data_IF_013264087844
#
_entry.id   IF_013264087844
#
_cell.length_a   1.000
_cell.length_b   1.000
_cell.length_c   1.000
_cell.angle_alpha   90.00
_cell.angle_beta   90.00
_cell.angle_gamma   90.00
#
_symmetry.space_group_name_H-M   'P 1'
#
loop_
_entity.id
_entity.type
_entity.pdbx_description
1 polymer ?
#
# COMPACT_ATOMS: atom_id res chain seq x y z
N UNK A 1 -67.43 23.00 6.27
CA UNK A 1 -66.51 22.09 5.64
C UNK A 1 -65.34 22.09 5.28
N UNK A 2 -63.88 21.97 6.17
CA UNK A 2 -62.58 22.51 5.78
C UNK A 2 -61.76 21.28 4.75
N UNK A 3 -61.26 21.39 4.16
CA UNK A 3 -60.68 20.69 2.92
C UNK A 3 -58.64 20.94 3.77
N UNK A 4 -58.34 19.72 4.15
CA UNK A 4 -57.12 19.65 5.04
C UNK A 4 -56.67 19.62 3.82
N UNK A 5 -55.79 20.55 3.26
CA UNK A 5 -54.50 20.11 2.18
C UNK A 5 -53.26 19.53 2.77
N UNK A 6 -53.47 18.20 2.80
CA UNK A 6 -52.35 17.11 2.98
C UNK A 6 -51.30 17.38 1.63
N UNK A 7 -50.59 18.14 2.06
CA UNK A 7 -48.84 18.78 1.37
C UNK A 7 -47.94 17.77 1.99
N UNK A 8 -48.00 16.64 1.11
CA UNK A 8 -46.74 15.81 0.38
C UNK A 8 -45.65 16.63 0.54
N UNK A 9 -45.01 16.45 1.86
CA UNK A 9 -43.51 17.29 2.44
C UNK A 9 -42.33 16.48 1.39
N UNK A 10 -41.58 17.56 0.54
CA UNK A 10 -40.69 17.70 -0.65
C UNK A 10 -40.30 16.52 -0.02
N UNK A 11 -39.86 14.88 -0.73
CA UNK A 11 -38.48 14.45 -0.47
C UNK A 11 -37.74 14.93 -0.24
N UNK A 12 -36.97 14.34 0.28
CA UNK A 12 -35.17 14.77 0.82
C UNK A 12 -34.44 14.98 -0.53
N UNK A 13 -33.28 15.81 -0.25
CA UNK A 13 -32.54 16.32 -1.23
C UNK A 13 -32.18 14.98 -1.57
N UNK A 14 -31.87 13.99 -1.43
CA UNK A 14 -31.27 13.04 -1.86
C UNK A 14 -32.40 11.70 -2.40
N UNK A 15 -33.53 12.04 -1.73
CA UNK A 15 -34.83 10.97 -2.69
C UNK A 15 -34.88 12.00 -3.90
N UNK A 16 -34.92 13.17 -4.27
CA UNK A 16 -35.00 14.47 -5.17
C UNK A 16 -33.96 14.02 -6.71
N UNK A 17 -32.62 13.69 -6.02
CA UNK A 17 -31.54 13.43 -6.64
C UNK A 17 -31.42 12.22 -7.16
N UNK A 18 -31.99 11.28 -6.51
CA UNK A 18 -31.81 9.60 -6.54
C UNK A 18 -33.10 9.81 -7.83
N UNK A 19 -34.56 10.46 -7.69
CA UNK A 19 -34.94 10.23 -8.49
C UNK A 19 -34.79 10.86 -9.63
N UNK A 20 -34.09 12.19 -10.20
CA UNK A 20 -33.51 12.60 -11.47
C UNK A 20 -33.08 11.66 -11.77
N UNK A 21 -31.67 11.43 -10.81
CA UNK A 21 -30.86 10.02 -11.73
C UNK A 21 -31.39 8.77 -12.36
N UNK A 22 -32.53 8.42 -11.61
CA UNK A 22 -33.11 7.03 -12.30
C UNK A 22 -34.29 7.59 -13.11
N UNK A 23 -34.45 8.24 -13.59
CA UNK A 23 -35.35 8.73 -14.35
C UNK A 23 -34.86 8.51 -15.66
N UNK A 24 -35.77 8.36 -17.06
CA UNK A 24 -35.05 8.56 -18.21
C UNK A 24 -34.82 10.09 -18.67
N UNK A 25 -33.75 9.87 -19.27
CA UNK A 25 -33.79 11.38 -19.96
C UNK A 25 -34.55 12.03 -21.08
N UNK A 26 -35.68 11.97 -20.75
CA UNK A 26 -36.73 12.40 -21.63
C UNK A 26 -36.54 13.46 -22.14
N UNK A 27 -36.08 14.81 -21.63
CA UNK A 27 -36.03 16.32 -21.72
C UNK A 27 -34.74 16.91 -22.51
N UNK A 28 -33.52 15.87 -22.05
CA UNK A 28 -31.98 16.43 -22.50
C UNK A 28 -31.21 15.48 -23.79
N UNK A 29 -30.97 16.29 -24.83
CA UNK A 29 -30.68 15.38 -26.09
C UNK A 29 -29.18 14.41 -25.40
N UNK A 30 -29.51 13.64 -26.43
CA UNK A 30 -28.59 12.38 -26.23
C UNK A 30 -27.14 13.27 -26.07
N UNK A 31 -27.14 14.48 -27.62
CA UNK A 31 -25.72 15.14 -27.61
C UNK A 31 -25.52 15.35 -26.21
N UNK A 32 -26.20 16.59 -25.65
CA UNK A 32 -25.86 16.99 -24.25
C UNK A 32 -25.52 16.05 -22.96
N UNK A 33 -26.11 14.69 -23.20
CA UNK A 33 -25.98 13.73 -22.00
C UNK A 33 -24.23 13.43 -22.79
N UNK A 34 -24.10 12.97 -23.61
CA UNK A 34 -22.65 12.38 -23.82
C UNK A 34 -21.34 13.39 -23.46
N UNK A 35 -21.93 14.49 -23.70
CA UNK A 35 -20.66 16.31 -23.71
C UNK A 35 -20.29 15.85 -21.76
N UNK A 36 -21.61 15.94 -21.59
CA UNK A 36 -21.68 16.33 -19.96
C UNK A 36 -21.24 14.82 -19.11
N UNK A 37 -21.89 13.59 -19.41
CA UNK A 37 -21.34 12.41 -19.30
C UNK A 37 -19.41 12.48 -19.06
N UNK A 38 -19.46 13.17 -20.41
CA UNK A 38 -17.52 13.54 -20.73
C UNK A 38 -17.02 13.88 -20.05
N UNK A 39 -17.17 15.35 -19.90
CA UNK A 39 -16.90 15.98 -19.17
C UNK A 39 -16.88 15.72 -17.47
N UNK A 40 -17.90 14.96 -17.05
CA UNK A 40 -17.78 14.54 -16.03
C UNK A 40 -16.92 13.79 -15.70
N UNK A 41 -17.01 12.06 -16.50
CA UNK A 41 -16.02 11.12 -16.35
C UNK A 41 -14.59 11.77 -16.44
N UNK A 42 -13.59 12.60 -17.42
CA UNK A 42 -13.12 13.17 -17.16
C UNK A 42 -12.15 14.20 -15.56
N UNK A 43 -13.32 14.59 -15.01
CA UNK A 43 -13.33 15.27 -14.22
C UNK A 43 -12.77 14.68 -12.72
N UNK A 44 -13.89 13.22 -13.22
CA UNK A 44 -13.71 12.22 -11.70
C UNK A 44 -12.57 11.30 -12.66
N UNK A 45 -12.04 11.30 -13.41
CA UNK A 45 -11.10 10.07 -13.76
C UNK A 45 -9.62 10.76 -13.07
N UNK A 46 -9.45 12.09 -13.42
CA UNK A 46 -8.45 13.05 -13.18
C UNK A 46 -8.70 13.41 -11.63
N UNK A 47 -9.34 13.56 -11.10
CA UNK A 47 -9.60 13.55 -9.61
C UNK A 47 -9.37 12.99 -8.71
N UNK A 48 -9.62 11.28 -9.45
CA UNK A 48 -9.53 10.70 -8.70
C UNK A 48 -8.06 9.68 -8.94
N UNK A 49 -7.44 10.03 -9.78
CA UNK A 49 -6.25 9.70 -10.29
C UNK A 49 -4.94 10.67 -9.38
N UNK A 50 -5.29 11.90 -9.39
CA UNK A 50 -5.08 13.29 -8.21
C UNK A 50 -4.97 12.82 -7.52
N UNK A 51 -6.03 12.07 -6.37
CA UNK A 51 -5.97 12.05 -4.99
C UNK A 51 -5.02 10.31 -4.30
N UNK A 52 -5.18 9.49 -6.10
CA UNK A 52 -4.36 8.70 -5.57
C UNK A 52 -2.59 8.55 -5.63
N UNK A 53 -2.27 9.55 -6.57
CA UNK A 53 -1.16 10.81 -6.28
C UNK A 53 -0.78 11.17 -5.08
N UNK A 54 -1.44 12.13 -5.21
CA UNK A 54 -1.31 13.13 -3.70
C UNK A 54 -1.30 11.97 -2.35
N UNK A 55 -1.68 10.94 -2.26
CA UNK A 55 -1.80 10.42 -1.29
C UNK A 55 -0.67 8.76 -1.38
N UNK A 56 0.30 9.48 -2.19
CA UNK A 56 1.36 8.58 -2.31
C UNK A 56 2.65 8.90 -2.33
N UNK A 57 2.62 10.25 -1.97
CA UNK A 57 3.71 11.19 -1.27
C UNK A 57 4.69 10.95 -0.27
N UNK A 58 5.51 11.13 0.28
CA UNK A 58 6.15 11.13 1.59
C UNK A 58 5.50 12.31 2.66
N UNK A 59 5.56 13.49 2.32
CA UNK A 59 4.61 14.43 2.89
C UNK A 59 3.57 13.98 3.43
N UNK A 60 2.23 13.08 2.96
CA UNK A 60 1.24 12.60 3.06
C UNK A 60 1.53 11.38 4.19
N UNK A 61 2.24 10.64 3.90
CA UNK A 61 2.97 9.51 4.76
C UNK A 61 3.44 9.76 5.83
N UNK A 62 4.12 10.81 5.88
CA UNK A 62 4.18 11.53 7.50
C UNK A 62 3.44 12.57 8.47
N UNK A 63 2.00 12.84 7.30
CA UNK A 63 1.35 13.63 8.49
C UNK A 63 1.04 12.91 9.24
N UNK A 64 0.94 11.62 9.63
CA UNK A 64 1.00 10.90 10.73
C UNK A 64 1.65 10.86 11.58
N UNK A 65 1.82 11.48 12.94
CA UNK A 65 2.74 11.71 13.71
C UNK A 65 3.38 10.42 14.08
N UNK A 66 2.32 9.12 13.87
CA UNK A 66 2.90 7.77 14.17
C UNK A 66 3.99 7.25 13.32
N UNK A 67 3.67 7.83 11.76
CA UNK A 67 5.43 7.46 11.08
C UNK A 67 6.04 8.57 10.97
N UNK A 68 6.00 9.74 11.53
CA UNK A 68 7.05 11.01 11.30
C UNK A 68 7.79 10.52 12.87
N UNK A 69 7.42 10.36 13.97
CA UNK A 69 7.83 10.22 14.75
C UNK A 69 8.94 8.61 14.94
N UNK A 70 8.74 7.84 14.15
CA UNK A 70 9.29 6.54 14.12
C UNK A 70 9.82 6.11 12.87
N UNK A 71 9.39 5.47 11.45
CA UNK A 71 9.95 4.84 11.09
C UNK A 71 10.74 5.99 9.64
N UNK A 72 10.13 7.43 10.14
CA UNK A 72 10.90 8.31 9.06
C UNK A 72 11.89 8.29 9.58
N UNK A 73 11.98 8.83 11.03
CA UNK A 73 13.53 9.07 11.62
C UNK A 73 14.36 8.10 11.09
N UNK A 74 14.08 6.93 11.43
CA UNK A 74 15.20 5.71 11.27
C UNK A 74 15.52 5.17 9.44
N UNK A 75 14.50 5.85 8.66
CA UNK A 75 14.82 6.07 7.00
C UNK A 75 15.58 6.88 6.60
N UNK A 76 15.80 8.22 7.18
CA UNK A 76 17.06 9.61 7.55
C UNK A 76 18.36 8.93 7.03
N UNK A 77 18.73 7.88 8.08
CA UNK A 77 19.85 7.54 8.18
C UNK A 77 20.12 6.15 7.28
N UNK A 78 19.41 5.93 6.01
CA UNK A 78 19.89 5.13 5.22
C UNK A 78 20.34 5.43 4.16
N UNK A 79 20.82 4.73 3.27
CA UNK A 79 21.44 4.97 1.59
C UNK A 79 20.25 5.11 0.66
N UNK A 80 18.87 4.99 1.28
CA UNK A 80 17.56 5.32 0.48
C UNK A 80 17.02 6.90 0.38
N UNK A 81 17.88 7.86 1.76
CA UNK A 81 17.61 8.80 1.83
C UNK A 81 18.34 9.70 1.35
N UNK A 82 19.75 9.44 1.62
CA UNK A 82 20.83 10.32 1.38
C UNK A 82 21.84 8.90 0.77
N UNK A 83 22.18 9.01 -0.62
CA UNK A 83 22.86 8.45 -1.33
C UNK A 83 23.63 9.67 -2.40
N UNK A 84 25.03 8.42 -3.45
CA UNK A 84 25.66 9.04 -3.97
C UNK A 84 25.04 9.38 -5.12
N UNK A 85 24.25 9.19 -5.85
CA UNK A 85 23.33 9.87 -6.95
C UNK A 85 22.45 10.37 -6.78
N UNK A 86 21.94 11.01 -5.67
CA UNK A 86 20.80 11.77 -5.46
C UNK A 86 19.34 11.65 -5.96
N UNK A 87 19.03 10.14 -6.30
CA UNK A 87 17.85 9.64 -6.56
C UNK A 87 17.15 8.96 -5.07
N UNK A 88 16.42 9.13 -4.87
CA UNK A 88 15.63 8.64 -3.49
C UNK A 88 14.65 7.69 -3.95
N UNK A 89 14.72 6.69 -2.73
CA UNK A 89 13.54 5.89 -2.89
C UNK A 89 12.72 6.09 -1.56
N UNK A 90 11.43 6.42 -1.62
CA UNK A 90 10.22 7.01 -0.63
C UNK A 90 9.69 6.33 -0.12
N UNK A 91 8.64 6.47 0.87
CA UNK A 91 7.53 5.54 1.77
C UNK A 91 6.57 4.62 0.34
N UNK A 92 6.46 4.99 -0.52
CA UNK A 92 5.87 4.52 -1.16
C UNK A 92 6.43 3.79 -2.73
N UNK A 93 7.73 3.85 -2.40
CA UNK A 93 8.41 2.73 -4.18
C UNK A 93 8.55 1.72 -3.03
N UNK A 94 8.57 1.56 -1.57
CA UNK A 94 9.03 0.29 -1.15
C UNK A 94 7.35 -0.38 -0.38
N UNK A 95 6.38 0.26 0.00
CA UNK A 95 5.16 0.22 0.26
C UNK A 95 4.00 0.25 -0.13
N UNK A 96 4.08 0.84 -1.45
CA UNK A 96 2.90 0.70 -2.02
C UNK A 96 3.36 0.43 -4.12
N UNK A 97 2.28 -0.70 -4.41
CA UNK A 97 3.05 -1.31 -5.62
C UNK A 97 2.51 -0.20 -6.97
N UNK A 98 3.69 -0.15 -7.82
CA UNK A 98 3.39 1.03 -9.16
C UNK A 98 2.29 0.45 -10.46
N UNK A 99 2.25 -0.51 -9.93
CA UNK A 99 0.93 -1.54 -10.73
C UNK A 99 0.26 -1.10 -10.64
N UNK A 100 -1.43 -0.62 -11.22
CA UNK A 100 -2.45 -0.17 -10.86
C UNK A 100 -3.34 -0.79 -9.82
N UNK A 101 -3.38 -2.08 -10.49
CA UNK A 101 -4.87 -3.03 -9.66
C UNK A 101 -3.80 -3.30 -8.06
N UNK A 102 -2.56 -3.61 -8.28
CA UNK A 102 -1.96 -3.55 -6.63
C UNK A 102 -1.80 -2.65 -6.21
N UNK A 103 -1.63 -1.72 -6.71
CA UNK A 103 -1.73 -0.24 -5.86
C UNK A 103 -2.75 -0.18 -5.29
N UNK A 104 -4.45 0.20 -6.08
CA UNK A 104 -5.73 0.00 -5.82
C UNK A 104 -5.85 -1.19 -4.40
N UNK A 105 -5.79 -2.13 -4.62
CA UNK A 105 -5.88 -3.29 -3.73
C UNK A 105 -5.13 -2.69 -2.18
N UNK A 106 -3.85 -2.23 -1.83
CA UNK A 106 -3.03 -2.27 -1.18
C UNK A 106 -3.48 -0.70 -0.29
N UNK A 107 -4.16 0.34 -1.47
CA UNK A 107 -4.85 1.36 -0.79
C UNK A 107 -5.95 0.97 -0.20
N UNK A 108 -6.96 0.23 -0.58
CA UNK A 108 -7.98 -0.65 -0.31
C UNK A 108 -7.58 -1.07 1.06
N UNK A 109 -6.97 -1.69 1.41
CA UNK A 109 -6.19 -2.26 2.61
C UNK A 109 -5.45 -1.47 3.44
N UNK A 110 -4.87 -0.26 2.91
CA UNK A 110 -4.65 0.72 3.32
C UNK A 110 -5.92 1.44 5.03
N UNK A 111 -6.96 1.11 4.22
CA UNK A 111 -8.15 1.72 4.84
C UNK A 111 -8.22 1.38 6.66
N UNK A 112 -7.63 -0.09 6.71
CA UNK A 112 -8.01 -0.56 8.23
C UNK A 112 -6.59 0.27 8.67
N UNK A 113 -5.56 0.70 8.07
CA UNK A 113 -4.81 1.92 9.19
C UNK A 113 -4.97 3.09 9.08
N UNK A 114 -6.31 3.66 8.71
CA UNK A 114 -7.17 4.76 9.34
C UNK A 114 -8.05 4.13 10.97
N UNK A 115 -8.65 3.20 10.36
CA UNK A 115 -9.21 2.61 11.53
C UNK A 115 -8.07 2.51 12.83
N UNK A 116 -6.71 2.00 12.79
CA UNK A 116 -6.38 1.76 13.73
C UNK A 116 -5.69 3.12 14.11
N UNK A 117 -5.56 4.06 13.23
CA UNK A 117 -5.27 5.53 13.59
C UNK A 117 -6.72 6.05 14.40
N UNK A 118 -7.52 6.05 14.57
CA UNK A 118 -8.31 6.68 14.99
C UNK A 118 -8.59 5.45 16.53
N UNK A 119 -8.46 4.32 16.72
CA UNK A 119 -8.40 3.91 17.92
C UNK A 119 -6.90 3.83 18.89
N UNK A 120 -6.25 4.65 17.84
CA UNK A 120 -4.82 4.69 18.75
C UNK A 120 -3.87 3.61 18.96
N UNK A 121 -4.12 2.19 17.72
CA UNK A 121 -3.42 1.33 18.17
C UNK A 121 -1.81 1.35 18.46
N UNK A 122 -1.21 1.98 17.67
CA UNK A 122 0.35 2.73 17.69
C UNK A 122 0.10 4.18 18.05
N UNK A 123 -0.43 4.76 18.58
CA UNK A 123 -0.44 6.39 19.18
C UNK A 123 0.71 6.99 19.54
N UNK A 124 1.42 6.03 20.51
CA UNK A 124 2.60 6.89 20.92
C UNK A 124 3.61 5.34 20.55
N UNK A 125 4.88 5.89 20.95
CA UNK A 125 6.13 5.45 20.50
C UNK A 125 6.47 3.79 21.05
N UNK A 126 5.58 3.85 22.61
CA UNK A 126 5.59 2.69 23.65
C UNK A 126 4.94 1.51 22.60
N UNK A 127 3.66 2.17 22.03
CA UNK A 127 2.71 1.11 21.39
C UNK A 127 3.09 0.63 19.97
N UNK A 128 3.88 1.48 19.10
CA UNK A 128 4.22 1.13 18.18
C UNK A 128 5.56 0.21 18.45
N UNK A 129 6.73 0.35 19.03
CA UNK A 129 7.65 -0.44 19.56
C UNK A 129 6.95 -1.72 20.20
N UNK A 130 6.18 -1.74 20.60
CA UNK A 130 5.07 -3.37 21.73
C UNK A 130 4.59 -4.22 20.19
N UNK A 131 4.22 -3.15 19.15
CA UNK A 131 3.98 -3.64 17.81
C UNK A 131 4.87 -4.13 16.95
N UNK A 132 6.10 -3.57 17.10
CA UNK A 132 7.10 -3.69 16.11
C UNK A 132 7.17 -4.37 15.15
N UNK A 133 7.94 -5.90 15.68
CA UNK A 133 7.34 -6.66 15.12
C UNK A 133 6.60 -7.46 14.40
N UNK A 134 5.41 -7.60 14.83
CA UNK A 134 3.82 -7.97 14.54
C UNK A 134 3.69 -6.89 12.84
N UNK A 135 4.34 -5.96 13.04
CA UNK A 135 3.86 -4.87 11.52
C UNK A 135 5.02 -4.80 10.94
N UNK A 136 6.19 -5.26 11.41
CA UNK A 136 7.41 -5.72 10.68
C UNK A 136 6.68 -6.89 9.68
N UNK A 137 6.62 -7.81 10.34
CA UNK A 137 6.26 -9.32 9.42
C UNK A 137 5.54 -9.22 8.60
N UNK A 138 4.35 -8.20 9.16
CA UNK A 138 3.31 -8.02 8.12
C UNK A 138 3.77 -7.95 6.54
N UNK A 139 5.00 -6.72 6.44
CA UNK A 139 5.46 -6.21 5.39
C UNK A 139 6.41 -6.96 4.97
N UNK A 140 7.34 -7.99 5.83
CA UNK A 140 8.05 -8.62 5.38
C UNK A 140 6.96 -10.17 4.39
N UNK A 141 6.15 -10.63 4.93
CA UNK A 141 5.42 -11.29 4.80
C UNK A 141 4.77 -10.91 3.20
N UNK A 142 4.31 -9.70 3.04
CA UNK A 142 3.68 -9.40 1.96
C UNK A 142 5.35 -8.85 0.79
N UNK A 143 6.43 -8.67 1.10
CA UNK A 143 7.08 -8.36 0.25
C UNK A 143 7.71 -9.41 -0.39
N UNK A 144 7.94 -10.91 0.30
CA UNK A 144 8.11 -12.11 0.03
C UNK A 144 7.40 -12.69 -0.41
N UNK A 145 5.95 -12.57 -0.19
CA UNK A 145 4.89 -13.10 -1.28
C UNK A 145 4.62 -12.54 -2.80
N UNK A 146 5.55 -11.31 -2.71
CA UNK A 146 5.27 -10.66 -4.23
C UNK A 146 6.40 -10.52 -4.75
N UNK A 147 7.53 -11.60 -4.26
CA UNK A 147 8.81 -12.23 -5.04
C UNK A 147 9.74 -10.46 -4.87
N UNK A 148 9.53 -9.81 -3.43
CA UNK A 148 10.08 -8.49 -3.38
C UNK A 148 9.73 -7.36 -4.41
N UNK A 149 8.83 -7.20 -5.60
CA UNK A 149 8.24 -6.80 -6.19
C UNK A 149 8.68 -4.71 -5.98
N UNK A 150 8.49 -4.57 -5.07
CA UNK A 150 8.70 -3.30 -4.69
C UNK A 150 10.25 -2.84 -5.29
N UNK A 151 11.41 -3.87 -4.25
CA UNK A 151 12.34 -3.63 -4.24
C UNK A 151 13.24 -3.85 -6.05
N UNK A 152 12.52 -4.62 -6.51
CA UNK A 152 13.12 -5.32 -8.29
C UNK A 152 12.64 -3.77 -9.09
N UNK A 153 11.72 -3.13 -8.78
CA UNK A 153 11.35 -1.93 -9.21
C UNK A 153 12.62 -0.92 -9.97
N UNK A 154 13.65 -1.14 -8.67
CA UNK A 154 14.93 -0.19 -9.11
C UNK A 154 16.58 -1.26 -8.69
N UNK A 155 16.17 -2.70 -7.85
CA UNK A 155 17.46 -3.32 -7.39
C UNK A 155 16.64 -4.86 -8.89
N UNK A 156 17.34 -4.89 -10.16
CA UNK A 156 16.45 -6.13 -10.73
C UNK A 156 18.08 -6.80 -10.52
N UNK A 157 17.77 -8.46 -10.51
CA UNK A 157 18.72 -8.88 -10.55
C UNK A 157 19.52 -9.19 -11.78
N UNK A 158 18.35 -9.91 -13.00
CA UNK A 158 19.12 -9.59 -14.51
C UNK A 158 20.00 -8.17 -14.53
N UNK A 159 19.64 -7.36 -13.97
CA UNK A 159 20.45 -5.95 -14.48
C UNK A 159 21.69 -5.61 -13.19
N UNK A 160 21.77 -6.83 -12.28
CA UNK A 160 22.62 -6.30 -11.32
C UNK A 160 24.73 -7.21 -11.95
N UNK A 161 25.19 -5.60 -11.82
CA UNK A 161 26.66 -6.30 -11.90
C UNK A 161 27.21 -6.82 -10.85
N UNK A 162 27.45 -7.75 -10.81
CA UNK A 162 27.84 -8.37 -9.76
C UNK A 162 29.75 -8.58 -9.64
N UNK A 163 30.31 -8.06 -10.68
CA UNK A 163 31.62 -8.12 -10.42
C UNK A 163 31.57 -6.52 -9.85
N UNK A 164 30.62 -5.77 -10.03
CA UNK A 164 31.37 -4.65 -8.82
C UNK A 164 30.29 -4.40 -7.40
N UNK A 165 30.59 -6.00 -6.78
CA UNK A 165 29.84 -6.37 -5.80
C UNK A 165 31.20 -6.85 -4.95
N UNK A 166 31.30 -6.79 -3.54
CA UNK A 166 32.42 -7.32 -2.88
C UNK A 166 32.07 -8.97 -3.03
N UNK A 167 32.76 -9.81 -3.19
CA UNK A 167 33.06 -11.31 -3.88
C UNK A 167 31.77 -11.94 -3.18
N UNK A 168 32.21 -11.84 -1.84
CA UNK A 168 31.16 -12.47 -0.48
C UNK A 168 29.47 -12.46 -1.10
N UNK A 169 29.22 -10.76 -0.90
CA UNK A 169 27.83 -10.11 -1.48
C UNK A 169 27.22 -10.81 -3.15
N UNK A 170 28.24 -10.71 -4.47
CA UNK A 170 28.10 -11.66 -5.14
C UNK A 170 27.76 -12.93 -5.15
N UNK A 171 28.56 -13.55 -4.52
CA UNK A 171 28.19 -15.15 -4.05
C UNK A 171 26.86 -15.35 -3.30
N UNK A 172 26.74 -14.65 -2.47
CA UNK A 172 25.55 -14.73 -1.69
C UNK A 172 24.22 -14.35 -2.40
N UNK A 173 24.22 -13.26 -3.32
CA UNK A 173 23.16 -13.13 -4.31
C UNK A 173 22.89 -14.37 -4.85
N UNK A 174 24.53 -14.56 -6.20
CA UNK A 174 24.21 -15.86 -6.92
C UNK A 174 23.49 -17.27 -6.30
N UNK A 175 23.48 -17.34 -5.20
CA UNK A 175 23.06 -18.55 -4.31
C UNK A 175 21.45 -18.30 -3.83
N UNK A 176 21.92 -16.93 -3.03
CA UNK A 176 20.52 -16.90 -3.07
C UNK A 176 19.14 -16.82 -4.35
N UNK A 177 19.38 -16.05 -5.18
CA UNK A 177 18.54 -16.21 -6.54
C UNK A 177 18.59 -17.44 -7.25
N UNK A 178 19.62 -18.45 -7.29
CA UNK A 178 19.19 -20.09 -7.45
C UNK A 178 18.81 -20.68 -6.29
N UNK A 179 18.08 -20.30 -5.53
CA UNK A 179 17.43 -21.25 -4.33
C UNK A 179 16.21 -20.67 -4.31
N UNK A 180 16.20 -19.28 -5.13
CA UNK A 180 14.52 -18.69 -5.65
C UNK A 180 14.41 -18.07 -3.89
N UNK A 181 15.09 -17.45 -3.34
CA UNK A 181 14.60 -16.02 -2.34
C UNK A 181 14.25 -14.74 -3.02
N UNK A 182 13.95 -14.37 -2.41
CA UNK A 182 13.49 -12.82 -2.72
C UNK A 182 14.34 -11.61 -1.53
N UNK A 183 14.30 -10.54 -2.06
CA UNK A 183 15.54 -9.81 -1.35
C UNK A 183 15.10 -9.60 -0.03
N UNK A 184 13.49 -9.93 0.50
CA UNK A 184 13.65 -9.61 1.99
C UNK A 184 13.81 -10.45 2.91
N UNK A 185 14.14 -12.09 1.98
CA UNK A 185 15.02 -13.31 2.49
C UNK A 185 15.90 -12.82 3.57
N UNK A 186 16.78 -12.10 3.01
CA UNK A 186 18.14 -11.58 3.57
C UNK A 186 18.10 -10.15 4.34
N UNK A 187 17.23 -9.04 3.14
CA UNK A 187 17.65 -7.87 3.33
C UNK A 187 16.34 -7.28 4.52
N UNK A 188 16.30 -8.03 5.88
CA UNK A 188 15.53 -7.46 6.69
C UNK A 188 16.08 -6.19 7.33
N UNK A 189 15.13 -5.14 7.66
CA UNK A 189 15.72 -3.72 8.70
C UNK A 189 16.88 -2.61 7.71
N UNK A 190 16.24 -2.69 6.01
CA UNK A 190 17.29 -1.90 5.47
C UNK A 190 16.96 -0.96 5.86
N UNK A 191 15.93 -0.57 5.78
CA UNK A 191 15.43 1.19 6.18
C UNK A 191 14.93 1.51 7.05
N UNK A 192 14.90 0.61 8.08
CA UNK A 192 13.87 1.07 9.59
C UNK A 192 14.54 -0.18 10.67
N UNK A 193 14.46 -0.24 11.74
CA UNK A 193 15.39 -0.94 12.58
C UNK A 193 14.82 -1.84 12.85
N UNK A 194 15.95 -3.13 12.95
CA UNK A 194 15.75 -4.67 12.57
C UNK A 194 14.79 -4.98 14.86
N UNK A 195 13.87 -4.91 14.24
CA UNK A 195 12.69 -5.60 15.44
C UNK A 195 13.58 -6.60 16.08
N UNK A 196 13.73 -6.75 17.61
CA UNK A 196 13.99 -7.90 18.46
C UNK A 196 13.30 -9.18 17.78
N UNK A 197 14.15 -10.35 17.73
CA UNK A 197 13.18 -11.57 17.05
C UNK A 197 12.96 -11.97 15.82
N UNK A 198 13.29 -10.64 15.08
CA UNK A 198 12.95 -10.68 13.50
C UNK A 198 13.12 -12.06 12.42
N UNK A 199 14.09 -12.99 13.11
CA UNK A 199 14.68 -14.20 12.91
C UNK A 199 13.53 -15.25 13.56
N UNK A 200 12.83 -14.96 14.52
CA UNK A 200 12.49 -16.06 15.27
C UNK A 200 11.74 -17.01 14.45
N UNK A 201 10.73 -16.73 13.39
CA UNK A 201 9.91 -16.99 12.95
C UNK A 201 10.79 -18.25 11.75
N UNK A 202 11.58 -17.43 11.07
CA UNK A 202 12.60 -18.89 9.88
C UNK A 202 13.17 -19.39 10.95
N UNK A 203 13.66 -19.18 12.14
CA UNK A 203 14.82 -20.25 12.77
C UNK A 203 13.41 -21.63 13.46
N UNK A 204 12.62 -20.93 13.66
CA UNK A 204 11.39 -21.98 14.35
C UNK A 204 11.12 -22.64 13.44
N UNK A 205 10.69 -22.31 12.01
CA UNK A 205 9.83 -22.94 10.83
C UNK A 205 11.29 -23.82 10.02
N UNK A 206 12.06 -23.72 9.88
CA UNK A 206 13.33 -23.95 9.14
C UNK A 206 12.96 -23.43 7.52
N UNK A 207 12.33 -22.76 7.37
CA UNK A 207 12.38 -21.83 5.79
C UNK A 207 12.80 -20.89 6.05
N UNK A 208 14.04 -20.73 5.97
CA UNK A 208 14.96 -19.68 5.77
C UNK A 208 15.15 -19.57 4.01
N UNK A 209 14.60 -20.30 3.29
CA UNK A 209 14.84 -20.59 1.93
C UNK A 209 13.21 -20.61 1.42
N UNK A 210 12.53 -19.59 0.53
CA UNK A 210 11.11 -20.14 0.06
C UNK A 210 11.05 -20.42 -1.27
N UNK A 211 10.72 -21.69 -1.33
CA UNK A 211 10.22 -22.60 -3.15
C UNK A 211 9.54 -21.53 -3.33
N UNK A 212 10.03 -21.35 -4.77
CA UNK A 212 9.12 -20.53 -5.99
C UNK A 212 7.66 -20.93 -6.14
N UNK A 213 6.84 -21.68 -5.35
CA UNK A 213 5.73 -22.18 -6.15
C UNK A 213 4.75 -21.08 -5.14
N UNK A 214 5.04 -20.62 -4.31
CA UNK A 214 4.04 -19.65 -3.62
C UNK A 214 4.10 -18.06 -3.95
N UNK A 215 4.05 -17.54 -5.05
CA UNK A 215 3.66 -16.34 -5.82
C UNK A 215 2.06 -16.07 -5.66
N UNK A 216 1.75 -15.41 -4.76
CA UNK A 216 0.66 -14.85 -4.31
C UNK A 216 -0.11 -14.22 -5.92
N UNK A 217 -1.04 -14.99 -6.25
CA UNK A 217 -1.95 -14.57 -6.80
C UNK A 217 -2.81 -12.83 -6.45
N UNK A 218 -3.44 -12.19 -7.23
CA UNK A 218 -4.31 -11.10 -7.12
C UNK A 218 -5.33 -11.39 -5.58
N UNK A 219 -6.08 -12.25 -5.87
CA UNK A 219 -6.72 -12.64 -4.63
C UNK A 219 -6.00 -13.40 -3.42
N UNK A 220 -5.07 -13.78 -3.56
CA UNK A 220 -3.94 -14.04 -2.33
C UNK A 220 -3.45 -13.10 -1.99
N UNK A 221 -2.98 -12.09 -2.47
CA UNK A 221 -2.41 -11.11 -2.26
C UNK A 221 -3.55 -10.06 -0.91
N UNK A 222 -4.72 -10.04 -1.63
CA UNK A 222 -5.84 -9.56 -1.28
C UNK A 222 -6.09 -10.51 0.34
N UNK A 223 -6.29 -11.34 0.29
CA UNK A 223 -6.17 -12.67 1.26
C UNK A 223 -5.23 -12.25 2.85
N UNK A 224 -4.14 -12.03 2.63
CA UNK A 224 -2.69 -12.26 3.19
C UNK A 224 -2.64 -10.83 3.99
N UNK A 225 -3.93 -9.53 3.93
CA UNK A 225 -3.75 -8.62 4.90
C UNK A 225 -4.96 -8.44 5.41
N UNK A 226 -5.99 -8.83 5.40
CA UNK A 226 -7.42 -8.95 6.26
C UNK A 226 -6.62 -9.47 7.17
N UNK A 227 -6.63 -8.54 8.17
CA UNK A 227 -6.47 -9.21 9.68
C UNK A 227 -7.59 -10.26 10.06
N UNK A 228 -7.53 -11.77 10.03
CA UNK A 228 -8.25 -12.25 10.40
C UNK A 228 -8.46 -12.32 12.50
N UNK A 229 -9.29 -11.75 12.87
CA UNK A 229 -9.28 -11.86 14.13
C UNK A 229 -8.75 -12.91 14.60
N UNK A 230 -7.97 -13.33 14.57
CA UNK A 230 -7.23 -14.82 15.71
C UNK A 230 -8.60 -15.03 16.81
N UNK A 231 -9.43 -16.05 17.01
CA UNK A 231 -10.17 -16.31 18.24
C UNK A 231 -9.08 -16.51 19.04
#
# INVERSE_FOLDING_TARGET
>A
MAQKQTGEKPGNALQRAWKVLSSPARTTSLGALVILGGILGVLFWGGFNWAMEATNTETFCISCHEMKNNVYEEYTDTIHYTNRSGVRAICTDCHVPKEWIYKVARKIRATGELYHKVIGSISTKEKFEAKRLELAQRVWDNMKATDSRECRNCHDAESMDFEKQESRSADRHEEGFDEGKTCIDCHKGIAHKLPKGAFDKEIKTGMGGGSSENRLSLLGYLDNGAGQPRR
#
